data_IF_747820989641
#
_entry.id   IF_747820989641
#
_cell.length_a   1.000
_cell.length_b   1.000
_cell.length_c   1.000
_cell.angle_alpha   90.00
_cell.angle_beta   90.00
_cell.angle_gamma   90.00
#
_symmetry.space_group_name_H-M   'P 1'
#
loop_
_entity.id
_entity.type
_entity.pdbx_description
1 polymer ?
#
# COMPACT_ATOMS: atom_id res chain seq x y z
N UNK A 1 17.87 -0.72 17.07
CA UNK A 1 16.79 -0.03 17.03
C UNK A 1 16.72 0.95 16.07
N UNK A 2 17.86 1.79 16.13
CA UNK A 2 18.88 2.85 15.57
C UNK A 2 18.68 2.66 13.57
N UNK A 3 19.27 1.29 13.55
CA UNK A 3 18.93 0.73 12.41
C UNK A 3 17.80 1.04 11.44
N UNK A 4 17.15 0.36 12.04
CA UNK A 4 15.40 -0.02 11.41
C UNK A 4 14.85 1.42 11.06
N UNK A 5 15.31 2.85 12.30
CA UNK A 5 14.82 3.77 11.49
C UNK A 5 15.51 4.63 10.50
N UNK A 6 16.98 4.28 10.20
CA UNK A 6 17.83 4.62 9.42
C UNK A 6 17.21 4.36 7.93
N UNK A 7 16.95 2.78 8.41
CA UNK A 7 16.42 2.25 7.06
C UNK A 7 15.12 3.16 6.31
N UNK A 8 14.26 3.29 7.07
CA UNK A 8 13.24 4.08 6.68
C UNK A 8 13.18 5.31 6.56
N UNK A 9 14.15 5.74 6.93
CA UNK A 9 14.44 7.23 6.26
C UNK A 9 14.89 7.26 4.89
N UNK A 10 15.80 6.04 4.70
CA UNK A 10 16.63 5.70 3.30
C UNK A 10 15.38 5.74 2.35
N UNK A 11 14.72 4.36 2.79
CA UNK A 11 13.37 4.18 2.07
C UNK A 11 12.59 5.30 1.34
N UNK A 12 12.15 6.03 2.52
CA UNK A 12 11.13 7.53 2.01
C UNK A 12 12.13 8.33 1.34
N UNK A 13 13.34 8.27 1.11
CA UNK A 13 14.70 9.08 0.24
C UNK A 13 14.26 9.04 -1.13
N UNK A 14 14.41 7.50 -1.15
CA UNK A 14 14.37 7.32 -2.26
C UNK A 14 13.19 6.77 -3.39
N UNK A 15 12.60 6.89 -2.29
CA UNK A 15 10.61 6.29 -3.43
C UNK A 15 9.78 7.30 -2.73
N UNK A 16 9.85 8.36 -3.33
CA UNK A 16 8.72 9.09 -3.52
C UNK A 16 7.31 9.22 -4.29
N UNK A 17 6.00 9.19 -3.43
CA UNK A 17 5.25 9.08 -4.37
C UNK A 17 3.97 9.49 -3.04
N UNK A 18 2.82 8.52 -3.51
CA UNK A 18 2.03 8.57 -2.53
C UNK A 18 1.88 8.29 -1.35
N UNK A 19 1.61 8.99 0.23
CA UNK A 19 2.36 8.54 1.56
C UNK A 19 0.14 8.07 1.83
N UNK A 20 -0.97 8.44 1.18
CA UNK A 20 -2.19 8.39 1.52
C UNK A 20 -2.67 7.16 1.02
N UNK A 21 -2.46 6.45 0.89
CA UNK A 21 -2.28 5.15 -0.03
C UNK A 21 -0.74 4.50 -0.12
N UNK A 22 -1.06 3.15 -0.25
CA UNK A 22 0.32 2.01 -1.19
C UNK A 22 -0.47 0.61 -1.41
N UNK A 23 0.54 0.06 -1.92
CA UNK A 23 -0.19 -1.39 -2.72
C UNK A 23 0.36 -2.52 -2.07
N UNK A 24 -0.39 -3.05 -1.73
CA UNK A 24 0.21 -4.79 -1.16
C UNK A 24 0.19 -5.24 -2.34
N UNK A 25 1.33 -6.17 -2.80
CA UNK A 25 1.52 -7.51 -3.14
C UNK A 25 0.52 -8.71 -2.98
N UNK A 26 -0.14 -9.25 -3.79
CA UNK A 26 -0.57 -10.73 -2.92
C UNK A 26 -0.07 -11.62 -4.30
N UNK A 27 -0.46 -12.93 -3.96
CA UNK A 27 0.34 -13.89 -4.92
C UNK A 27 -0.67 -15.01 -4.30
N UNK A 28 -0.86 -15.62 -5.25
CA UNK A 28 -1.66 -17.03 -5.80
C UNK A 28 -0.78 -18.05 -6.47
N UNK A 29 -0.89 -18.91 -6.16
CA UNK A 29 -0.37 -20.88 -7.26
C UNK A 29 0.39 -19.91 -8.56
N UNK A 30 -0.36 -19.19 -9.49
CA UNK A 30 -0.20 -19.08 -10.64
C UNK A 30 -0.27 -17.65 -11.03
N UNK A 31 -0.97 -16.74 -10.23
CA UNK A 31 -1.08 -15.41 -10.14
C UNK A 31 -0.38 -14.50 -9.30
N UNK A 32 0.10 -13.32 -9.16
CA UNK A 32 0.35 -12.44 -8.28
C UNK A 32 -0.06 -10.93 -9.07
N UNK A 33 0.16 -10.10 -8.17
CA UNK A 33 -0.12 -8.68 -8.74
C UNK A 33 -0.35 -7.99 -7.49
N UNK A 34 -0.53 -6.18 -7.59
CA UNK A 34 -0.71 -5.26 -6.62
C UNK A 34 -2.01 -5.11 -6.33
N UNK A 35 -2.47 -4.61 -5.17
CA UNK A 35 -4.07 -4.05 -4.49
C UNK A 35 -3.30 -2.54 -4.04
N UNK A 36 -4.32 -1.51 -3.73
CA UNK A 36 -4.36 -0.98 -2.94
C UNK A 36 -4.75 -1.38 -1.22
N UNK A 37 -3.74 -0.62 -0.39
CA UNK A 37 -4.23 -1.08 0.93
C UNK A 37 -5.42 -0.51 1.52
N UNK A 38 -5.88 -1.22 2.16
CA UNK A 38 -7.42 -0.47 2.31
C UNK A 38 -7.42 -0.63 4.46
N UNK A 39 -8.48 0.33 4.89
CA UNK A 39 -8.36 -0.10 5.94
C UNK A 39 -10.18 -0.58 6.01
N UNK A 40 -10.63 -1.28 7.17
CA UNK A 40 -12.09 -1.72 6.96
C UNK A 40 -12.77 -2.57 8.06
N UNK A 41 -13.25 -2.83 8.52
CA UNK A 41 -14.36 -3.43 9.68
C UNK A 41 -14.28 -5.02 9.33
N UNK A 42 -13.18 -5.65 9.59
CA UNK A 42 -13.35 -6.95 9.29
C UNK A 42 -14.85 -7.79 9.19
N UNK A 43 -15.33 -7.69 10.52
CA UNK A 43 -16.51 -8.12 11.15
C UNK A 43 -17.92 -7.62 9.97
N UNK A 44 -17.93 -6.14 9.55
CA UNK A 44 -18.47 -5.37 8.80
C UNK A 44 -18.90 -6.22 6.90
N UNK A 45 -17.40 -6.56 6.55
CA UNK A 45 -17.09 -6.78 5.34
C UNK A 45 -17.72 -8.30 5.48
N UNK A 46 -17.03 -8.89 6.61
CA UNK A 46 -17.90 -10.66 6.71
C UNK A 46 -19.04 -10.79 6.14
N UNK A 47 -19.87 -9.44 7.01
CA UNK A 47 -21.68 -9.51 6.90
C UNK A 47 -22.24 -9.34 5.12
N UNK A 48 -21.19 -8.39 4.84
CA UNK A 48 -21.43 -8.07 3.46
C UNK A 48 -21.03 -9.03 2.10
N UNK A 49 -20.19 -9.53 2.44
CA UNK A 49 -19.77 -10.64 1.57
C UNK A 49 -20.46 -12.20 1.85
N UNK A 50 -21.17 -12.07 2.73
CA UNK A 50 -22.28 -13.21 2.96
C UNK A 50 -23.48 -12.72 1.93
N UNK A 51 -24.03 -11.73 2.10
CA UNK A 51 -24.92 -10.88 1.41
C UNK A 51 -24.72 -11.39 -0.29
N UNK A 52 -23.64 -11.57 -0.74
CA UNK A 52 -23.24 -11.83 -2.17
C UNK A 52 -22.47 -10.29 -2.52
N UNK A 53 -22.02 -9.49 -1.61
CA UNK A 53 -21.38 -8.69 -1.93
C UNK A 53 -19.67 -8.53 -2.38
N UNK A 54 -19.13 -8.08 -3.28
CA UNK A 54 -17.43 -8.13 -3.13
C UNK A 54 -16.43 -7.23 -2.38
N UNK A 55 -15.75 -7.51 -2.43
CA UNK A 55 -14.39 -6.29 -1.67
C UNK A 55 -14.73 -5.08 -2.75
N UNK A 56 -14.18 -5.38 -4.24
CA UNK A 56 -14.71 -4.03 -4.76
C UNK A 56 -15.05 -3.20 -4.89
N UNK A 57 -16.98 -4.07 -4.52
CA UNK A 57 -18.25 -2.69 -4.66
C UNK A 57 -18.13 -2.61 -2.65
N UNK A 58 -17.37 -3.30 -1.96
CA UNK A 58 -17.37 -2.87 -0.34
C UNK A 58 -17.51 -0.94 -0.47
N UNK A 59 -18.11 -0.39 0.18
CA UNK A 59 -18.27 1.06 0.45
C UNK A 59 -17.20 1.38 1.50
N UNK A 60 -17.79 0.89 2.83
CA UNK A 60 -16.93 0.79 4.02
C UNK A 60 -15.58 0.90 4.55
N UNK A 61 -14.41 1.02 3.34
CA UNK A 61 -13.23 0.82 3.29
C UNK A 61 -12.51 2.44 2.91
N UNK A 62 -11.41 2.39 3.39
CA UNK A 62 -10.63 3.59 2.97
C UNK A 62 -9.55 2.97 2.68
N UNK A 63 -8.81 4.29 2.36
CA UNK A 63 -7.15 3.96 1.86
C UNK A 63 -6.16 3.68 3.14
N UNK A 64 -5.31 3.04 3.11
CA UNK A 64 -4.72 2.73 4.47
C UNK A 64 -3.39 3.53 4.26
N UNK A 65 -3.05 4.89 5.08
CA UNK A 65 -1.32 5.77 4.66
C UNK A 65 -0.35 4.93 5.22
N UNK A 66 0.35 5.29 4.07
CA UNK A 66 2.65 4.53 4.31
C UNK A 66 2.58 5.16 5.39
N UNK A 67 2.53 4.90 6.42
CA UNK A 67 3.87 5.20 7.05
C UNK A 67 4.42 4.27 7.93
N UNK A 68 5.64 4.82 8.98
CA UNK A 68 6.76 4.35 9.85
C UNK A 68 6.49 2.02 10.06
N UNK A 69 5.01 2.24 10.48
CA UNK A 69 4.89 1.40 10.94
C UNK A 69 4.71 0.16 9.66
N UNK A 70 4.20 0.48 8.82
CA UNK A 70 3.66 -0.55 7.02
C UNK A 70 5.06 -0.52 6.57
N UNK A 71 6.07 0.58 6.69
CA UNK A 71 7.53 0.17 6.09
C UNK A 71 8.08 -0.52 7.26
N UNK A 72 7.76 -0.59 8.39
CA UNK A 72 8.36 -1.45 9.04
C UNK A 72 8.50 -3.05 8.57
N UNK A 73 7.04 -3.14 8.51
CA UNK A 73 6.81 -4.77 8.33
C UNK A 73 7.31 -4.62 6.84
N UNK A 74 7.30 -4.16 5.54
CA UNK A 74 8.03 -4.25 4.77
C UNK A 74 9.65 -4.43 4.55
N UNK A 75 9.80 -4.10 5.14
CA UNK A 75 11.82 -4.42 5.74
C UNK A 75 11.65 -5.61 6.48
N UNK A 76 10.96 -6.24 7.79
CA UNK A 76 10.58 -7.49 7.78
C UNK A 76 9.88 -8.59 7.26
N UNK A 77 9.60 -8.06 5.84
CA UNK A 77 9.29 -9.15 4.94
C UNK A 77 7.92 -9.67 4.50
N UNK A 78 7.28 -8.82 6.07
CA UNK A 78 5.72 -9.56 6.93
C UNK A 78 5.26 -9.12 5.14
N UNK A 79 5.06 -8.09 4.61
CA UNK A 79 4.12 -7.70 3.64
C UNK A 79 5.19 -7.19 2.58
N UNK A 80 4.93 -7.15 0.86
CA UNK A 80 5.47 -6.50 0.10
C UNK A 80 4.64 -4.82 -0.25
N UNK A 81 5.35 -3.67 -0.31
CA UNK A 81 4.59 -2.60 -0.45
C UNK A 81 5.24 -2.35 -1.70
N UNK A 82 4.16 -1.77 -2.61
CA UNK A 82 4.26 -1.00 -4.29
C UNK A 82 4.03 0.47 -3.57
N UNK A 83 4.61 1.62 -3.92
CA UNK A 83 4.47 2.85 -3.86
C UNK A 83 3.51 3.52 -4.98
N UNK A 84 2.87 4.25 -5.35
CA UNK A 84 2.20 5.05 -6.54
C UNK A 84 2.96 5.95 -6.71
N UNK A 85 3.44 6.28 -8.05
CA UNK A 85 4.69 7.48 -7.72
C UNK A 85 3.81 8.44 -8.52
N UNK A 86 2.53 8.54 -8.54
CA UNK A 86 1.56 10.08 -8.90
C UNK A 86 0.99 10.51 -7.94
N UNK A 87 1.85 11.46 -7.12
CA UNK A 87 0.76 12.31 -6.16
C UNK A 87 -0.91 12.22 -6.81
N UNK A 88 -1.36 13.33 -5.45
CA UNK A 88 -2.54 13.75 -5.62
C UNK A 88 -3.15 14.59 -6.44
N UNK A 89 -2.22 15.55 -6.95
CA UNK A 89 -2.13 16.48 -7.61
C UNK A 89 -2.28 16.28 -9.24
N UNK A 90 -1.48 14.84 -9.10
CA UNK A 90 -1.39 14.01 -10.57
C UNK A 90 0.18 14.78 -11.05
N UNK A 91 1.02 15.15 -10.02
CA UNK A 91 2.33 15.07 -10.39
C UNK A 91 3.37 13.95 -9.88
N UNK A 92 4.31 13.91 -10.29
CA UNK A 92 5.35 12.53 -10.34
C UNK A 92 6.74 13.54 -9.55
N UNK A 93 7.64 13.19 -8.87
CA UNK A 93 8.47 12.83 -8.71
C UNK A 93 9.78 12.25 -9.48
N UNK A 94 8.87 11.74 -10.48
CA UNK A 94 9.97 11.26 -11.15
C UNK A 94 9.76 12.78 -12.44
N UNK A 95 10.94 13.08 -12.52
CA UNK A 95 10.87 14.24 -14.14
C UNK A 95 11.37 13.50 -15.05
N UNK A 96 10.23 13.96 -16.23
CA UNK A 96 10.53 13.26 -17.73
C UNK A 96 12.18 13.42 -17.88
N UNK A 97 12.97 12.36 -18.48
CA UNK A 97 14.51 12.43 -18.90
C UNK A 97 14.69 11.50 -18.37
N UNK A 98 15.28 10.54 -19.73
CA UNK A 98 16.21 9.49 -20.41
C UNK A 98 15.21 8.03 -19.36
N UNK A 99 14.84 7.27 -20.33
CA UNK A 99 14.77 5.93 -21.24
C UNK A 99 15.21 6.29 -22.63
#
# INVERSE_FOLDING_TARGET
MEDATLQIQLLKSLFKGREDVFALRWEKTNKSGYMPAYSYDPYMYRLYKQKGGTFKDYKDKTYLKLNDYQLSKHLKGEQFIGIYPLLKDNTSWFKNGFW
#
